data_IF_900435652496
#
_entry.id   IF_900435652496
#
_cell.length_a   1.000
_cell.length_b   1.000
_cell.length_c   1.000
_cell.angle_alpha   90.00
_cell.angle_beta   90.00
_cell.angle_gamma   90.00
#
_symmetry.space_group_name_H-M   'P 1'
#
loop_
_entity.id
_entity.type
_entity.pdbx_description
1 polymer ?
#
# COMPACT_ATOMS: atom_id res chain seq x y z
N UNK A 1 -11.59 11.76 16.83
CA UNK A 1 -11.40 10.56 17.20
C UNK A 1 -10.94 9.58 15.83
N UNK A 2 -10.22 9.45 14.97
CA UNK A 2 -10.06 8.58 13.92
C UNK A 2 -9.70 6.77 14.87
N UNK A 3 -10.69 6.31 14.81
CA UNK A 3 -10.44 4.76 15.44
C UNK A 3 -8.83 4.22 14.66
N UNK A 4 -8.49 3.93 15.47
CA UNK A 4 -6.95 3.34 15.29
C UNK A 4 -7.13 1.90 14.78
N UNK A 5 -7.65 1.85 13.41
CA UNK A 5 -8.16 0.55 12.59
C UNK A 5 -7.23 0.19 11.68
N UNK A 6 -6.55 -1.06 12.13
CA UNK A 6 -5.63 -1.67 11.50
C UNK A 6 -6.19 -2.18 10.01
N UNK A 7 -5.48 -1.39 9.21
CA UNK A 7 -6.46 -1.22 7.55
C UNK A 7 -5.49 -3.03 7.65
N UNK A 8 -6.79 -3.92 6.93
CA UNK A 8 -6.24 -5.28 6.12
C UNK A 8 -5.89 -4.73 4.43
N UNK A 9 -4.82 -5.06 4.75
CA UNK A 9 -3.91 -5.11 3.53
C UNK A 9 -4.04 -5.70 2.40
N UNK A 10 -4.34 -6.49 2.61
CA UNK A 10 -5.12 -7.54 1.38
C UNK A 10 -6.52 -7.35 1.08
N UNK A 11 -7.42 -7.12 1.87
CA UNK A 11 -8.96 -6.62 1.28
C UNK A 11 -8.74 -5.11 0.86
N UNK A 12 -7.63 -4.30 0.99
CA UNK A 12 -7.62 -2.38 0.39
C UNK A 12 -6.19 -3.17 -0.99
N UNK A 13 -5.68 -4.29 -0.93
CA UNK A 13 -5.25 -4.34 -2.12
C UNK A 13 -5.75 -5.46 -3.16
N UNK A 14 -7.21 -6.28 -2.52
CA UNK A 14 -7.52 -6.75 -3.73
C UNK A 14 -9.02 -5.11 -3.97
N UNK A 15 -9.21 -4.64 -3.71
CA UNK A 15 -9.58 -3.28 -3.88
C UNK A 15 -8.96 -2.64 -5.32
N UNK A 16 -7.81 -2.53 -5.15
CA UNK A 16 -6.75 -1.48 -5.65
C UNK A 16 -6.89 -2.48 -7.68
N UNK A 17 -6.50 -3.45 -7.15
CA UNK A 17 -6.48 -4.96 -8.55
C UNK A 17 -7.65 -4.99 -8.75
N UNK A 18 -8.86 -4.70 -8.25
CA UNK A 18 -10.34 -4.66 -8.82
C UNK A 18 -10.98 -3.66 -9.93
N UNK A 19 -10.10 -2.66 -9.01
CA UNK A 19 -10.49 -1.40 -9.74
C UNK A 19 -9.44 -0.99 -10.81
N UNK A 20 -10.08 -0.23 -12.72
CA UNK A 20 -9.94 -0.31 -13.26
C UNK A 20 -8.07 -0.16 -13.46
N UNK A 21 -7.43 -0.60 -14.17
CA UNK A 21 -6.28 -0.40 -14.11
C UNK A 21 -6.22 0.78 -15.13
N UNK A 22 -4.77 1.38 -15.04
CA UNK A 22 -3.75 2.77 -15.70
C UNK A 22 -3.24 2.81 -16.84
N UNK A 23 -3.07 3.14 -17.70
CA UNK A 23 -2.44 4.60 -17.16
C UNK A 23 -3.56 5.31 -17.23
N UNK A 24 -3.38 6.28 -16.23
CA UNK A 24 -4.26 7.75 -15.55
C UNK A 24 -4.17 8.64 -16.25
N UNK A 25 -5.08 9.63 -17.13
CA UNK A 25 -4.33 10.86 -17.47
C UNK A 25 -5.10 11.78 -17.48
N UNK A 26 -5.07 12.92 -17.24
CA UNK A 26 -5.96 14.52 -17.37
C UNK A 26 -6.24 14.55 -18.39
N UNK A 27 -7.40 15.63 -18.34
CA UNK A 27 -7.73 16.23 -20.08
C UNK A 27 -7.15 17.72 -19.72
N UNK A 28 -7.01 18.49 -20.96
CA UNK A 28 -6.08 19.83 -20.94
C UNK A 28 -7.66 20.62 -21.22
N UNK A 29 -8.59 20.14 -21.19
CA UNK A 29 -9.85 20.61 -21.57
C UNK A 29 -10.45 21.19 -20.15
N UNK A 30 -9.96 22.17 -19.38
CA UNK A 30 -10.59 23.34 -18.34
C UNK A 30 -11.57 23.07 -17.36
N UNK A 31 -12.20 21.41 -17.35
CA UNK A 31 -13.32 21.11 -16.62
C UNK A 31 -12.07 19.31 -15.94
N UNK A 32 -12.27 19.24 -14.64
CA UNK A 32 -10.92 18.47 -14.25
C UNK A 32 -11.43 17.25 -14.54
N UNK A 33 -11.37 16.66 -15.15
CA UNK A 33 -11.81 15.23 -15.71
C UNK A 33 -10.27 14.17 -15.79
N UNK A 34 -10.82 12.97 -14.52
CA UNK A 34 -9.95 12.12 -14.33
C UNK A 34 -10.37 11.08 -15.73
N UNK A 35 -9.23 10.61 -16.76
CA UNK A 35 -9.50 10.02 -17.66
C UNK A 35 -8.97 8.54 -17.35
N UNK A 36 -9.01 7.54 -18.02
CA UNK A 36 -8.45 6.19 -18.75
C UNK A 36 -7.66 6.45 -20.14
N UNK A 37 -6.40 6.09 -20.38
CA UNK A 37 -5.73 6.60 -21.42
C UNK A 37 -5.92 5.68 -22.13
N UNK A 38 -6.55 6.50 -23.75
CA UNK A 38 -6.81 5.36 -24.67
C UNK A 38 -7.77 4.83 -24.46
N UNK A 39 -9.29 4.96 -23.34
CA UNK A 39 -10.21 4.49 -23.32
C UNK A 39 -11.45 5.68 -23.46
N UNK A 40 -10.96 6.75 -23.20
CA UNK A 40 -11.77 8.09 -23.41
C UNK A 40 -12.50 8.42 -22.69
N UNK A 41 -12.57 7.59 -21.60
CA UNK A 41 -13.88 7.44 -20.16
C UNK A 41 -13.37 8.37 -19.48
N UNK A 42 -14.41 9.19 -19.10
CA UNK A 42 -14.23 9.78 -17.68
C UNK A 42 -14.98 9.16 -16.67
N UNK A 43 -13.96 9.23 -15.43
CA UNK A 43 -14.29 8.55 -14.60
C UNK A 43 -14.73 9.71 -12.98
N UNK A 44 -14.49 10.41 -13.22
CA UNK A 44 -14.89 11.45 -12.36
C UNK A 44 -14.18 13.03 -12.62
N UNK A 45 -15.18 13.85 -11.82
CA UNK A 45 -14.67 15.22 -12.01
C UNK A 45 -14.15 15.43 -10.72
N UNK A 46 -12.89 16.02 -10.77
CA UNK A 46 -11.77 16.71 -9.30
C UNK A 46 -12.28 18.25 -9.05
N UNK A 47 -11.68 18.92 -8.32
CA UNK A 47 -12.06 20.40 -8.10
C UNK A 47 -10.48 21.02 -8.50
N UNK A 48 -9.89 20.59 -8.29
CA UNK A 48 -8.54 21.19 -8.72
C UNK A 48 -7.48 20.22 -9.18
N UNK A 49 -6.36 21.00 -9.85
CA UNK A 49 -5.26 20.12 -10.88
C UNK A 49 -4.30 19.22 -9.83
N UNK A 50 -4.44 19.83 -8.55
CA UNK A 50 -3.78 19.43 -7.23
C UNK A 50 -4.60 17.70 -6.74
N UNK A 51 -5.49 17.84 -6.72
CA UNK A 51 -6.35 16.50 -6.79
C UNK A 51 -6.51 15.25 -7.87
N UNK A 52 -6.35 15.95 -8.96
CA UNK A 52 -5.70 14.89 -10.17
C UNK A 52 -4.84 14.25 -9.63
N UNK A 53 -3.70 15.34 -9.51
CA UNK A 53 -2.37 14.68 -9.58
C UNK A 53 -2.17 13.88 -8.65
N UNK A 54 -2.95 13.92 -7.38
CA UNK A 54 -2.99 12.98 -6.39
C UNK A 54 -3.56 11.91 -6.27
N UNK A 55 -4.90 11.73 -7.29
CA UNK A 55 -5.36 10.88 -7.11
C UNK A 55 -4.61 9.87 -8.24
N UNK A 56 -4.39 10.23 -9.70
CA UNK A 56 -3.56 9.66 -10.53
C UNK A 56 -2.03 8.60 -9.71
N UNK A 57 -1.53 9.87 -9.06
CA UNK A 57 -0.41 9.16 -8.22
C UNK A 57 -0.45 8.16 -7.24
N UNK A 58 -1.97 8.29 -6.60
CA UNK A 58 -2.20 7.55 -5.32
C UNK A 58 -2.83 6.16 -6.26
N UNK A 59 -3.55 6.00 -7.16
CA UNK A 59 -4.44 4.90 -7.98
C UNK A 59 -2.91 3.82 -8.67
N UNK A 60 -1.57 4.35 -9.07
CA UNK A 60 -1.02 3.68 -9.30
C UNK A 60 0.59 3.71 -8.22
N UNK A 61 0.34 4.23 -7.12
CA UNK A 61 1.83 4.18 -6.09
C UNK A 61 0.77 3.40 -4.93
N UNK A 62 -0.43 3.17 -4.51
CA UNK A 62 -1.43 2.81 -3.92
C UNK A 62 -1.26 1.11 -3.92
N UNK A 63 -1.14 0.48 -5.11
CA UNK A 63 -1.20 -1.00 -4.56
C UNK A 63 0.43 -1.59 -4.86
N UNK A 64 1.39 -0.48 -5.00
CA UNK A 64 2.98 -0.76 -4.80
C UNK A 64 3.32 -0.70 -3.23
N UNK A 65 2.59 0.31 -2.64
CA UNK A 65 2.71 0.80 -0.97
C UNK A 65 2.47 -0.43 -0.31
N UNK A 66 1.35 -0.71 -0.57
CA UNK A 66 0.71 -1.86 0.10
C UNK A 66 1.02 -3.26 0.09
N UNK A 67 1.23 -3.84 -0.87
CA UNK A 67 2.34 -4.74 -1.11
C UNK A 67 3.46 -4.60 -0.54
N UNK A 68 4.29 -3.52 -0.57
CA UNK A 68 5.49 -3.22 0.26
C UNK A 68 5.15 -2.99 1.81
N UNK A 69 4.27 -3.13 2.29
CA UNK A 69 4.28 -2.80 3.69
C UNK A 69 3.61 -4.85 4.03
N UNK A 70 3.04 -5.16 3.49
CA UNK A 70 2.52 -6.93 3.40
C UNK A 70 4.35 -7.57 3.50
N UNK A 71 5.15 -6.92 2.54
CA UNK A 71 6.56 -7.99 2.19
C UNK A 71 7.49 -7.24 3.47
N UNK A 72 7.20 -6.29 4.03
CA UNK A 72 7.84 -6.02 5.48
C UNK A 72 7.01 -6.86 6.66
N UNK A 73 5.84 -6.55 6.43
CA UNK A 73 5.15 -7.30 7.61
C UNK A 73 5.94 -8.89 7.79
N UNK A 74 5.81 -9.63 7.13
CA UNK A 74 6.37 -10.64 6.33
C UNK A 74 8.01 -11.18 6.89
N UNK A 75 8.77 -10.11 6.61
CA UNK A 75 10.28 -9.65 6.74
C UNK A 75 10.05 -9.70 8.70
N UNK A 76 9.50 -8.84 9.19
CA UNK A 76 9.82 -8.75 10.49
C UNK A 76 9.12 -9.94 10.90
N UNK A 77 8.08 -10.80 10.55
CA UNK A 77 7.43 -12.12 11.25
C UNK A 77 8.85 -12.68 11.42
N UNK A 78 9.34 -12.99 10.24
CA UNK A 78 10.91 -13.95 10.08
C UNK A 78 11.65 -13.29 10.88
N UNK A 79 12.24 -12.30 10.86
CA UNK A 79 13.87 -12.04 12.06
C UNK A 79 13.37 -12.15 13.33
N UNK A 80 11.63 -11.61 14.01
CA UNK A 80 11.27 -11.88 15.41
C UNK A 80 11.45 -13.41 15.61
N UNK A 81 11.04 -14.15 14.52
CA UNK A 81 11.36 -15.60 14.79
C UNK A 81 12.95 -16.12 14.72
N UNK A 82 13.49 -15.99 14.23
CA UNK A 82 15.74 -15.83 14.37
C UNK A 82 15.84 -15.32 15.03
N UNK A 83 15.18 -14.23 16.01
CA UNK A 83 15.61 -13.46 17.04
C UNK A 83 15.43 -14.48 18.11
N UNK A 84 14.10 -15.11 18.35
CA UNK A 84 13.77 -15.46 19.31
C UNK A 84 14.99 -16.74 19.18
N UNK A 85 15.01 -17.64 18.26
CA UNK A 85 15.44 -18.81 18.53
C UNK A 85 16.98 -18.72 18.77
N UNK A 86 17.63 -17.59 18.37
CA UNK A 86 18.69 -17.05 18.83
C UNK A 86 18.88 -16.93 20.48
N UNK A 87 18.25 -16.28 21.14
CA UNK A 87 17.91 -15.95 22.57
C UNK A 87 17.15 -17.26 23.07
N UNK A 88 16.83 -18.44 22.61
CA UNK A 88 16.88 -19.44 23.45
C UNK A 88 17.93 -20.19 23.33
N UNK A 89 18.48 -19.98 22.31
CA UNK A 89 19.93 -20.72 22.19
C UNK A 89 21.13 -20.49 22.88
N UNK A 90 20.89 -18.91 23.14
CA UNK A 90 21.68 -18.18 24.37
C UNK A 90 21.04 -18.34 25.79
N UNK A 91 20.25 -18.26 25.95
CA UNK A 91 19.75 -18.97 27.46
C UNK A 91 20.19 -20.77 27.67
N UNK A 92 20.29 -21.21 26.40
CA UNK A 92 20.79 -22.35 27.09
C UNK A 92 22.04 -22.74 26.96
N UNK A 93 23.05 -21.93 26.26
CA UNK A 93 24.31 -21.76 26.73
C UNK A 93 24.33 -20.90 28.00
N UNK A 94 24.24 -20.23 28.29
CA UNK A 94 24.33 -19.70 29.33
C UNK A 94 24.53 -20.59 30.77
N UNK A 95 23.56 -21.42 30.99
CA UNK A 95 23.45 -22.88 31.86
C UNK A 95 23.00 -21.86 33.19
N UNK A 96 22.77 -22.74 33.91
CA UNK A 96 22.39 -21.93 35.44
C UNK A 96 23.49 -21.75 36.57
N UNK A 97 24.31 -21.54 36.30
CA UNK A 97 25.83 -20.92 36.76
C UNK A 97 26.44 -19.28 36.50
N UNK A 98 25.87 -19.03 35.72
CA UNK A 98 26.12 -17.33 35.48
C UNK A 98 24.98 -16.89 36.68
#
# INVERSE_FOLDING_TARGET
MVKNQVRDLEADLALCEAATQGPWVTTNNSNYDLLIKGEGRVLGFLVSAEDQTFVIAAREGWPYAIRLAQQMEREIDRLQNELQIYQECERRQRGPWD
#
